data_IF_296951274774
#
_entry.id   IF_296951274774
#
_cell.length_a   1.000
_cell.length_b   1.000
_cell.length_c   1.000
_cell.angle_alpha   90.00
_cell.angle_beta   90.00
_cell.angle_gamma   90.00
#
_symmetry.space_group_name_H-M   'P 1'
#
loop_
_entity.id
_entity.type
_entity.pdbx_description
1 polymer ?
#
# COMPACT_ATOMS: atom_id res chain seq x y z
N UNK A 1 9.85 17.52 30.92
CA UNK A 1 10.45 17.52 29.85
C UNK A 1 10.65 16.51 29.13
N UNK A 2 9.30 15.63 28.96
CA UNK A 2 8.59 14.78 28.18
C UNK A 2 8.99 14.84 26.25
N UNK A 3 10.42 14.26 26.53
CA UNK A 3 10.46 13.78 25.14
C UNK A 3 9.82 13.09 24.33
N UNK A 4 9.01 13.60 23.66
CA UNK A 4 8.17 12.80 22.15
C UNK A 4 8.93 12.26 21.31
N UNK A 5 9.25 11.00 20.87
CA UNK A 5 9.51 10.22 19.83
C UNK A 5 8.66 10.22 18.86
N UNK A 6 9.68 10.59 17.80
CA UNK A 6 8.83 10.74 16.53
C UNK A 6 7.91 9.43 16.42
N UNK A 7 7.03 9.34 15.43
CA UNK A 7 5.64 8.37 15.63
C UNK A 7 7.02 7.54 14.62
N UNK A 8 7.26 6.75 14.74
CA UNK A 8 7.92 5.74 13.44
C UNK A 8 6.47 5.16 12.32
N UNK A 9 7.03 5.25 11.40
CA UNK A 9 5.68 5.26 10.05
C UNK A 9 5.20 3.52 10.60
N UNK A 10 4.11 3.02 11.39
CA UNK A 10 4.10 2.02 11.76
C UNK A 10 3.95 0.75 10.46
N UNK A 11 4.85 0.29 10.05
CA UNK A 11 4.97 -0.63 9.12
C UNK A 11 3.80 -1.62 9.46
N UNK A 12 2.83 -2.11 8.57
CA UNK A 12 1.62 -2.73 8.69
C UNK A 12 1.93 -4.11 8.04
N UNK A 13 2.75 -5.19 8.53
CA UNK A 13 2.80 -6.30 8.19
C UNK A 13 2.04 -7.44 7.47
N UNK A 14 0.84 -7.26 8.17
CA UNK A 14 -0.96 -7.51 7.43
C UNK A 14 -0.97 -6.78 6.21
N UNK A 15 -0.99 -5.76 6.11
CA UNK A 15 -1.39 -5.35 4.93
C UNK A 15 -0.63 -5.71 3.37
N UNK A 16 1.00 -5.67 4.18
CA UNK A 16 1.44 -5.97 3.05
C UNK A 16 1.55 -7.74 2.43
N UNK A 17 1.56 -8.26 3.84
CA UNK A 17 1.29 -9.59 3.59
C UNK A 17 -0.41 -9.81 2.40
N UNK A 18 -1.59 -9.52 2.47
CA UNK A 18 -2.84 -9.13 1.78
C UNK A 18 -2.29 -8.87 0.33
N UNK A 19 -1.15 -8.05 0.35
CA UNK A 19 -1.02 -8.07 -1.07
C UNK A 19 -0.38 -8.73 -1.82
N UNK A 20 1.09 -9.14 -1.34
CA UNK A 20 1.53 -10.25 -1.80
C UNK A 20 1.12 -11.98 -1.42
N UNK A 21 -0.50 -11.67 -0.88
CA UNK A 21 -1.14 -13.16 -1.65
C UNK A 21 -2.25 -12.64 -2.84
N UNK A 22 -2.55 -10.72 -2.48
CA UNK A 22 -3.55 -10.75 -4.19
C UNK A 22 -2.49 -10.96 -4.93
N UNK A 23 -1.70 -10.74 -5.13
CA UNK A 23 -0.50 -10.63 -6.35
C UNK A 23 0.45 -12.35 -6.20
N UNK A 24 0.14 -13.18 -5.51
CA UNK A 24 0.73 -14.58 -5.80
C UNK A 24 -0.69 -15.26 -6.51
N UNK A 25 -1.83 -14.92 -6.18
CA UNK A 25 -2.97 -15.23 -6.80
C UNK A 25 -2.73 -14.59 -8.06
N UNK A 26 -2.68 -13.29 -8.91
CA UNK A 26 -2.57 -12.82 -9.85
C UNK A 26 -1.17 -13.42 -10.54
N UNK A 27 -0.69 -13.94 -10.31
CA UNK A 27 0.62 -14.98 -10.72
C UNK A 27 0.19 -15.86 -11.05
N UNK A 28 -0.58 -16.89 -9.84
CA UNK A 28 -0.88 -18.14 -10.43
C UNK A 28 -1.79 -18.45 -11.39
N UNK A 29 -2.93 -17.87 -11.55
CA UNK A 29 -3.57 -17.34 -12.56
C UNK A 29 -3.54 -16.97 -13.76
N UNK A 30 -2.11 -16.31 -14.32
CA UNK A 30 -1.45 -16.44 -15.59
C UNK A 30 -0.64 -17.73 -15.95
N UNK A 31 -0.17 -18.20 -14.72
CA UNK A 31 0.46 -19.37 -15.00
C UNK A 31 -0.35 -21.15 -15.17
N UNK A 32 -1.65 -20.40 -15.60
CA UNK A 32 -2.62 -21.69 -16.45
C UNK A 32 -3.57 -21.90 -15.47
N UNK A 33 -3.80 -21.59 -13.79
CA UNK A 33 -4.84 -21.46 -13.27
C UNK A 33 -5.85 -20.90 -13.33
N UNK A 34 -6.45 -21.06 -14.86
CA UNK A 34 -7.67 -20.26 -15.02
C UNK A 34 -8.72 -21.25 -14.57
N UNK A 35 -8.69 -22.34 -14.23
CA UNK A 35 -9.93 -23.16 -13.29
C UNK A 35 -10.07 -22.35 -11.86
N UNK A 36 -9.73 -21.74 -11.54
CA UNK A 36 -10.08 -20.70 -10.25
C UNK A 36 -11.22 -19.51 -10.98
N UNK A 37 -12.42 -20.14 -10.44
CA UNK A 37 -13.13 -18.67 -10.53
C UNK A 37 -12.45 -17.83 -9.77
N UNK A 38 -12.19 -16.63 -9.91
CA UNK A 38 -11.32 -15.59 -9.38
C UNK A 38 -9.95 -14.81 -9.07
N UNK A 39 -9.38 -15.08 -10.57
CA UNK A 39 -8.31 -14.70 -11.32
C UNK A 39 -8.27 -13.23 -11.31
N UNK A 40 -9.07 -12.48 -11.63
CA UNK A 40 -9.30 -11.29 -11.69
C UNK A 40 -9.35 -10.70 -10.37
N UNK A 41 -10.06 -11.25 -9.02
CA UNK A 41 -10.15 -11.21 -8.20
C UNK A 41 -9.36 -10.63 -6.99
N UNK A 42 -7.82 -11.07 -7.32
CA UNK A 42 -6.88 -10.82 -6.84
C UNK A 42 -5.67 -9.71 -7.27
N UNK A 43 -6.49 -9.04 -8.76
CA UNK A 43 -6.38 -7.24 -9.30
C UNK A 43 -7.29 -6.54 -8.62
N UNK A 44 -8.35 -7.09 -8.14
CA UNK A 44 -9.53 -6.08 -7.55
C UNK A 44 -8.50 -6.03 -6.06
N UNK A 45 -8.14 -7.15 -5.08
CA UNK A 45 -8.04 -6.88 -3.68
C UNK A 45 -6.94 -5.64 -3.77
N UNK A 46 -5.94 -6.32 -4.65
CA UNK A 46 -4.75 -5.57 -4.99
C UNK A 46 -4.72 -4.02 -5.01
N UNK A 47 -5.62 -3.61 -6.33
CA UNK A 47 -5.81 -2.17 -6.29
C UNK A 47 -6.80 -1.45 -4.87
N UNK A 48 -7.26 -2.35 -4.83
CA UNK A 48 -8.03 -1.63 -3.47
C UNK A 48 -7.53 -1.44 -2.23
N UNK A 49 -6.82 -2.31 -1.64
CA UNK A 49 -5.56 -2.27 -0.82
C UNK A 49 -4.69 -1.30 -0.70
N UNK A 50 -4.54 -1.09 -2.15
CA UNK A 50 -3.08 -0.03 -2.88
C UNK A 50 -3.45 1.11 -2.57
N UNK A 51 -5.14 1.44 -3.24
CA UNK A 51 -5.64 2.61 -3.05
C UNK A 51 -5.85 3.41 -1.62
N UNK A 52 -6.49 2.33 -0.89
CA UNK A 52 -6.76 2.74 0.79
C UNK A 52 -5.52 3.03 1.11
N UNK A 53 -4.57 2.72 1.20
CA UNK A 53 -3.14 2.67 1.98
C UNK A 53 -2.59 4.27 1.18
N UNK A 54 -3.37 4.22 -0.10
CA UNK A 54 -2.33 5.21 -0.70
C UNK A 54 -3.26 6.73 -0.40
N UNK A 55 -4.60 7.04 -0.36
CA UNK A 55 -5.38 7.81 -0.13
C UNK A 55 -5.11 8.13 1.60
N UNK A 56 -4.99 7.20 2.34
CA UNK A 56 -4.51 7.25 3.79
C UNK A 56 -3.56 7.77 4.11
N UNK A 57 -2.43 7.49 3.31
CA UNK A 57 -1.37 8.86 3.49
C UNK A 57 -1.41 9.83 3.73
N UNK A 58 -1.59 9.98 2.10
CA UNK A 58 -2.07 11.26 1.63
C UNK A 58 -3.34 12.11 2.58
N UNK A 59 -4.11 11.54 3.19
CA UNK A 59 -5.26 12.21 4.28
C UNK A 59 -4.57 12.83 5.48
N UNK A 60 -3.52 11.57 5.91
CA UNK A 60 -2.84 11.77 7.22
C UNK A 60 -1.81 12.95 6.65
N UNK A 61 -1.21 13.29 5.51
CA UNK A 61 -0.31 14.40 5.51
C UNK A 61 -1.53 15.70 5.52
N UNK A 62 -2.50 15.64 4.75
CA UNK A 62 -3.41 16.84 4.49
C UNK A 62 -3.12 17.47 6.28
N UNK A 63 -3.68 16.23 6.66
CA UNK A 63 -4.35 16.38 8.29
C UNK A 63 -3.29 17.30 8.82
N UNK A 64 -1.76 16.69 9.23
CA UNK A 64 -0.58 17.30 9.26
C UNK A 64 -0.38 18.24 9.15
N UNK A 65 -0.11 18.53 7.97
CA UNK A 65 0.89 19.75 7.03
C UNK A 65 -0.25 20.49 6.87
N UNK A 66 -1.93 20.50 6.58
CA UNK A 66 -2.62 21.44 5.66
C UNK A 66 -2.75 21.81 4.09
N UNK A 67 -1.05 21.02 3.57
CA UNK A 67 -1.13 20.97 2.64
C UNK A 67 -0.81 19.76 1.73
N UNK A 68 -1.14 19.38 0.62
CA UNK A 68 -0.75 18.02 -0.25
C UNK A 68 0.47 18.30 -1.40
N UNK A 69 1.53 17.68 -1.00
CA UNK A 69 2.63 17.71 -1.69
C UNK A 69 2.64 16.15 -2.65
N UNK A 70 1.86 16.37 -3.01
CA UNK A 70 2.55 15.07 -4.39
C UNK A 70 3.98 14.89 -4.49
N UNK A 71 4.98 15.16 -4.70
CA UNK A 71 6.32 14.91 -5.25
C UNK A 71 6.73 14.61 -4.21
N UNK A 72 6.83 16.03 -2.65
CA UNK A 72 7.12 15.29 -1.27
C UNK A 72 7.34 13.59 -0.96
N UNK A 73 5.64 13.39 -1.44
CA UNK A 73 4.83 12.10 -0.99
C UNK A 73 5.65 10.81 -1.94
N UNK A 74 5.45 10.77 -3.54
CA UNK A 74 6.58 9.98 -4.20
C UNK A 74 7.93 10.07 -3.94
N UNK A 75 8.41 11.27 -3.68
CA UNK A 75 9.68 11.25 -2.99
C UNK A 75 10.12 10.57 -1.49
N UNK A 76 9.44 10.58 -1.00
CA UNK A 76 9.47 9.90 0.03
C UNK A 76 9.88 8.11 -0.40
N UNK A 77 8.68 7.91 -1.32
CA UNK A 77 8.03 6.77 -1.89
C UNK A 77 9.52 5.98 -2.59
N UNK A 78 9.80 6.44 -3.65
CA UNK A 78 11.28 6.03 -4.33
C UNK A 78 12.38 5.71 -3.66
N UNK A 79 12.21 6.78 -2.43
CA UNK A 79 13.68 6.50 -1.81
C UNK A 79 13.70 5.37 -0.49
N UNK A 80 11.99 4.87 -0.77
CA UNK A 80 12.02 3.55 0.41
C UNK A 80 11.81 2.17 -0.76
N UNK A 81 12.29 2.35 -2.11
CA UNK A 81 11.87 1.26 -2.91
C UNK A 81 13.05 0.93 -3.95
N UNK A 82 13.97 2.43 -3.92
CA UNK A 82 15.36 2.41 -4.80
C UNK A 82 16.43 1.63 -3.55
#
# INVERSE_FOLDING_TARGET
MTAQFPASASFRPDIEGLRALAVAGVIAYHFGLTALPGGFTGVDIFFVISGYLITRHLVTEINETGRLDLWRFYARRARRLL
#
